data_IF_475885353657
#
_entry.id   IF_475885353657
#
_cell.length_a   1.000
_cell.length_b   1.000
_cell.length_c   1.000
_cell.angle_alpha   90.00
_cell.angle_beta   90.00
_cell.angle_gamma   90.00
#
_symmetry.space_group_name_H-M   'P 1'
#
loop_
_entity.id
_entity.type
_entity.pdbx_description
1 polymer ?
#
# COMPACT_ATOMS: atom_id res chain seq x y z
N UNK A 1 22.71 -61.73 -30.76
CA UNK A 1 23.20 -60.03 -31.10
C UNK A 1 22.30 -59.81 -29.92
N UNK A 2 22.82 -59.57 -28.47
CA UNK A 2 22.00 -59.34 -27.18
C UNK A 2 22.38 -57.49 -26.74
N UNK A 3 21.16 -56.89 -26.57
CA UNK A 3 21.45 -55.07 -26.52
C UNK A 3 21.76 -55.23 -24.78
N UNK A 4 23.33 -54.72 -25.01
CA UNK A 4 23.94 -54.13 -23.70
C UNK A 4 22.72 -53.27 -23.17
N UNK A 5 21.64 -53.25 -22.68
CA UNK A 5 20.83 -51.75 -22.16
C UNK A 5 21.75 -51.20 -21.15
N UNK A 6 22.41 -50.26 -21.52
CA UNK A 6 23.13 -49.34 -20.88
C UNK A 6 22.73 -48.90 -19.27
N UNK A 7 23.06 -49.72 -18.52
CA UNK A 7 23.03 -49.49 -17.14
C UNK A 7 22.74 -48.23 -16.22
N UNK A 8 23.73 -47.08 -17.01
CA UNK A 8 24.33 -46.12 -16.78
C UNK A 8 23.31 -44.96 -17.02
N UNK A 9 22.32 -45.38 -18.47
CA UNK A 9 21.25 -44.12 -18.61
C UNK A 9 20.10 -44.55 -17.96
N UNK A 10 19.69 -45.68 -17.36
CA UNK A 10 18.91 -45.86 -16.39
C UNK A 10 19.43 -45.48 -14.76
N UNK A 11 20.37 -45.54 -14.24
CA UNK A 11 20.79 -44.36 -13.35
C UNK A 11 20.34 -43.04 -12.98
N UNK A 12 20.80 -42.61 -14.75
CA UNK A 12 20.68 -41.34 -14.31
C UNK A 12 19.18 -40.60 -14.44
N UNK A 13 18.11 -41.87 -15.50
CA UNK A 13 16.79 -41.32 -15.38
C UNK A 13 15.86 -41.45 -14.24
N UNK A 14 16.68 -42.42 -13.24
CA UNK A 14 15.85 -43.27 -11.77
C UNK A 14 16.46 -41.76 -10.95
N UNK A 15 17.71 -40.90 -10.79
CA UNK A 15 18.14 -40.07 -10.25
C UNK A 15 17.17 -38.02 -10.92
N UNK A 16 16.82 -38.18 -11.66
CA UNK A 16 15.70 -37.29 -11.59
C UNK A 16 14.68 -37.65 -11.35
N UNK A 17 13.81 -39.03 -11.44
CA UNK A 17 12.80 -39.17 -10.89
C UNK A 17 12.87 -38.64 -9.53
N UNK A 18 13.57 -38.87 -8.59
CA UNK A 18 13.39 -39.19 -7.43
C UNK A 18 14.25 -37.38 -6.70
N UNK A 19 14.81 -36.71 -7.35
CA UNK A 19 14.75 -35.31 -7.26
C UNK A 19 13.13 -34.60 -8.00
N UNK A 20 12.59 -34.48 -8.92
CA UNK A 20 11.31 -34.06 -9.29
C UNK A 20 10.02 -34.74 -8.15
N UNK A 21 10.29 -36.06 -7.08
CA UNK A 21 9.13 -36.22 -6.56
C UNK A 21 9.36 -35.43 -5.24
N UNK A 22 10.42 -35.46 -4.40
CA UNK A 22 10.84 -35.07 -3.09
C UNK A 22 10.15 -33.40 -3.17
N UNK A 23 10.88 -32.55 -4.48
CA UNK A 23 10.68 -31.19 -4.21
C UNK A 23 9.00 -31.22 -4.42
N UNK A 24 7.75 -31.65 -5.10
CA UNK A 24 6.70 -31.86 -4.96
C UNK A 24 6.46 -31.94 -3.72
N UNK A 25 6.29 -33.11 -3.30
CA UNK A 25 5.89 -32.86 -1.57
C UNK A 25 6.03 -32.13 -0.90
N UNK A 26 7.16 -31.88 -0.86
CA UNK A 26 7.78 -31.24 0.15
C UNK A 26 7.12 -29.30 0.00
N UNK A 27 7.03 -29.01 -1.47
CA UNK A 27 6.50 -27.83 -1.65
C UNK A 27 5.17 -27.53 -1.50
N UNK A 28 4.13 -28.92 -1.76
CA UNK A 28 2.81 -29.01 -1.35
C UNK A 28 2.84 -29.23 0.45
N UNK A 29 3.55 -29.61 1.08
CA UNK A 29 3.90 -29.34 2.39
C UNK A 29 4.03 -27.83 3.10
N UNK A 30 4.84 -27.20 2.33
CA UNK A 30 5.23 -25.98 2.78
C UNK A 30 3.86 -24.75 2.37
N UNK A 31 3.56 -25.26 1.55
CA UNK A 31 1.70 -23.99 1.15
C UNK A 31 1.13 -24.32 1.79
N UNK A 32 0.67 -26.05 2.38
CA UNK A 32 -0.35 -25.56 3.60
C UNK A 32 0.08 -25.04 4.83
N UNK A 33 1.21 -25.22 5.08
CA UNK A 33 2.40 -24.46 6.23
C UNK A 33 1.53 -22.84 6.33
N UNK A 34 2.20 -22.25 4.84
CA UNK A 34 1.61 -21.43 4.94
C UNK A 34 -0.01 -20.60 4.67
N UNK A 35 -0.70 -21.33 4.38
CA UNK A 35 -2.17 -21.42 4.41
C UNK A 35 -2.18 -21.81 5.75
N UNK A 36 -2.29 -22.60 6.37
CA UNK A 36 -2.73 -22.11 7.89
C UNK A 36 -2.40 -21.18 8.83
N UNK A 37 -1.25 -20.67 8.31
CA UNK A 37 -1.15 -19.53 8.94
C UNK A 37 -1.65 -17.93 8.48
N UNK A 38 -1.85 -18.26 7.63
CA UNK A 38 -2.66 -16.97 6.78
C UNK A 38 -3.85 -17.08 7.62
N UNK A 39 -4.55 -18.62 7.83
CA UNK A 39 -6.07 -18.90 8.23
C UNK A 39 -6.00 -18.24 9.50
N UNK A 40 -5.10 -18.54 10.56
CA UNK A 40 -5.04 -18.13 11.86
C UNK A 40 -4.67 -16.59 12.15
N UNK A 41 -4.03 -15.81 11.12
CA UNK A 41 -4.44 -14.61 11.22
C UNK A 41 -5.43 -13.91 11.13
N UNK A 42 -5.72 -14.15 9.59
CA UNK A 42 -7.34 -14.00 9.66
C UNK A 42 -8.40 -14.24 10.91
N UNK A 43 -8.26 -15.47 11.48
CA UNK A 43 -8.93 -15.77 12.36
C UNK A 43 -8.51 -14.22 13.63
N UNK A 44 -7.48 -14.15 14.01
CA UNK A 44 -6.84 -13.28 15.03
C UNK A 44 -7.11 -11.94 14.58
N UNK A 45 -7.16 -11.56 13.48
CA UNK A 45 -7.64 -9.96 12.51
C UNK A 45 -9.25 -9.96 12.91
N UNK A 46 -9.62 -10.98 12.71
CA UNK A 46 -11.05 -11.20 13.19
C UNK A 46 -11.54 -10.74 14.62
N UNK A 47 -10.80 -11.47 15.17
CA UNK A 47 -11.24 -10.94 16.61
C UNK A 47 -10.25 -9.64 17.39
N UNK A 48 -9.64 -8.73 16.49
CA UNK A 48 -9.00 -7.75 16.21
C UNK A 48 -7.65 -7.73 16.86
N UNK A 49 -7.35 -9.02 17.51
CA UNK A 49 -5.91 -8.97 17.91
C UNK A 49 -4.82 -8.50 16.58
N UNK A 50 -4.73 -7.45 16.21
CA UNK A 50 -4.12 -7.44 14.91
C UNK A 50 -2.26 -7.31 15.06
N UNK A 51 -1.95 -7.37 16.18
CA UNK A 51 -0.82 -7.51 16.26
C UNK A 51 -0.16 -8.84 16.16
N UNK A 52 -0.70 -9.93 16.92
CA UNK A 52 -0.65 -11.35 16.40
C UNK A 52 -1.08 -11.71 15.23
N UNK A 53 -1.70 -11.15 14.80
CA UNK A 53 -1.95 -11.91 13.02
C UNK A 53 -1.09 -11.37 12.66
N UNK A 54 -0.66 -9.96 12.65
CA UNK A 54 0.72 -9.76 12.10
C UNK A 54 2.04 -10.62 11.79
N UNK A 55 1.81 -11.07 13.10
CA UNK A 55 3.27 -12.23 13.91
C UNK A 55 3.17 -13.83 12.81
N UNK A 56 1.51 -14.16 12.90
CA UNK A 56 1.17 -14.86 12.33
C UNK A 56 1.11 -14.65 10.32
N UNK A 57 1.34 -13.56 9.85
CA UNK A 57 1.11 -13.31 8.36
C UNK A 57 2.83 -13.40 8.53
N UNK A 58 3.69 -12.76 9.18
CA UNK A 58 5.05 -13.01 8.76
C UNK A 58 5.31 -14.32 9.13
N UNK A 59 4.90 -15.76 9.92
CA UNK A 59 5.02 -16.79 9.96
C UNK A 59 4.58 -17.43 8.12
N UNK A 60 3.70 -17.07 7.64
CA UNK A 60 3.01 -17.17 6.82
C UNK A 60 4.26 -17.08 5.32
N UNK A 61 5.03 -15.30 5.27
CA UNK A 61 5.07 -14.80 4.55
C UNK A 61 6.77 -15.63 4.56
N UNK A 62 7.49 -15.98 5.48
CA UNK A 62 8.50 -16.53 5.77
C UNK A 62 8.54 -18.01 5.09
N UNK A 63 7.41 -18.62 4.88
CA UNK A 63 7.62 -20.24 4.38
C UNK A 63 6.84 -19.80 2.72
N UNK A 64 5.88 -18.84 2.40
CA UNK A 64 5.09 -19.19 1.10
C UNK A 64 5.77 -17.17 0.89
N UNK A 65 7.20 -16.88 0.50
CA UNK A 65 7.41 -15.53 0.58
C UNK A 65 6.65 -14.69 -0.90
N UNK A 66 5.81 -15.54 -1.45
CA UNK A 66 5.06 -15.13 -2.85
C UNK A 66 3.39 -14.83 -2.36
N UNK A 67 3.15 -15.15 -1.07
CA UNK A 67 2.06 -15.17 -0.81
C UNK A 67 0.87 -14.27 -0.76
N UNK A 68 0.27 -14.26 -1.51
CA UNK A 68 -0.72 -12.66 -2.25
C UNK A 68 -1.44 -11.91 -0.96
N UNK A 69 -2.46 -13.10 -0.59
CA UNK A 69 -3.18 -12.68 -0.04
C UNK A 69 -2.58 -12.40 1.17
N UNK A 70 -1.52 -12.83 2.16
CA UNK A 70 -0.70 -12.45 3.58
C UNK A 70 -0.07 -11.34 3.49
N UNK A 71 0.25 -10.75 2.28
CA UNK A 71 0.96 -9.74 2.21
C UNK A 71 -0.41 -8.46 1.55
N UNK A 72 -1.78 -8.92 1.54
CA UNK A 72 -3.02 -8.28 1.14
C UNK A 72 -3.13 -7.95 2.92
N UNK A 73 -3.68 -9.07 3.35
CA UNK A 73 -4.15 -8.67 5.04
C UNK A 73 -3.21 -7.42 5.84
N UNK A 74 -1.74 -8.13 5.45
CA UNK A 74 -0.47 -6.94 6.01
C UNK A 74 -0.66 -5.56 6.20
N UNK A 75 -0.87 -5.16 4.78
CA UNK A 75 -0.83 -3.65 4.54
C UNK A 75 -2.51 -3.24 4.91
N UNK A 76 -3.11 -4.13 4.87
CA UNK A 76 -4.76 -3.91 5.55
C UNK A 76 -4.43 -3.53 7.10
N UNK A 77 -3.60 -4.36 7.86
CA UNK A 77 -3.95 -4.18 9.03
C UNK A 77 -2.68 -2.68 9.44
N UNK A 78 -1.90 -2.25 8.76
CA UNK A 78 -1.11 -1.19 8.87
C UNK A 78 -2.27 0.27 8.41
N UNK A 79 -2.72 -0.13 7.32
CA UNK A 79 -3.82 0.96 6.73
C UNK A 79 -4.70 1.67 7.83
N UNK A 80 -5.43 0.17 8.54
CA UNK A 80 -6.16 0.11 9.74
C UNK A 80 -5.52 1.73 10.77
N UNK A 81 -3.48 1.06 10.99
CA UNK A 81 -3.41 2.04 11.76
C UNK A 81 -3.10 3.14 11.48
N UNK A 82 -3.17 3.42 10.34
CA UNK A 82 -2.88 4.99 9.13
C UNK A 82 -1.55 4.70 9.56
N UNK A 83 -0.69 3.58 9.36
CA UNK A 83 0.73 3.80 9.49
C UNK A 83 0.96 3.27 8.21
N UNK A 84 1.36 4.32 7.09
CA UNK A 84 1.19 4.40 5.39
C UNK A 84 1.81 4.26 4.98
N UNK A 85 3.40 4.13 5.76
CA UNK A 85 4.68 3.85 5.04
C UNK A 85 4.96 2.41 5.00
N UNK A 86 4.36 1.67 6.38
CA UNK A 86 4.36 0.05 6.72
C UNK A 86 3.14 -0.39 5.91
N UNK A 87 1.90 0.20 5.54
CA UNK A 87 1.24 -0.32 4.76
C UNK A 87 1.42 -0.09 3.22
N UNK A 88 2.43 0.23 2.68
CA UNK A 88 2.50 0.74 1.49
C UNK A 88 3.58 -0.27 0.90
N UNK A 89 4.55 -1.18 1.93
CA UNK A 89 5.57 -1.91 1.53
C UNK A 89 5.03 -3.12 1.51
N UNK A 90 3.88 -4.13 1.91
CA UNK A 90 3.64 -5.30 1.90
C UNK A 90 2.48 -5.24 0.36
N UNK A 91 1.66 -3.73 0.21
CA UNK A 91 1.08 -4.11 -0.98
C UNK A 91 1.65 -3.72 -1.96
N UNK A 92 3.40 -3.03 -2.06
CA UNK A 92 4.27 -3.25 -3.35
C UNK A 92 4.46 -4.55 -3.35
N UNK A 93 4.96 -5.35 -2.46
CA UNK A 93 5.34 -6.62 -2.55
C UNK A 93 4.66 -7.70 -3.18
N UNK A 94 3.40 -7.53 -2.95
CA UNK A 94 2.32 -8.26 -3.26
C UNK A 94 2.11 -8.11 -4.41
N UNK A 95 1.77 -6.90 -5.43
CA UNK A 95 2.08 -6.52 -6.73
C UNK A 95 3.33 -7.05 -7.67
N UNK A 96 4.14 -6.66 -7.06
CA UNK A 96 5.79 -6.97 -7.78
C UNK A 96 5.63 -8.37 -7.92
N UNK A 97 5.14 -9.51 -6.83
CA UNK A 97 4.98 -10.76 -6.75
C UNK A 97 3.77 -11.56 -8.11
N UNK A 98 2.85 -10.42 -7.87
CA UNK A 98 1.85 -11.01 -8.85
C UNK A 98 1.80 -9.91 -9.98
N UNK A 99 2.48 -9.46 -10.71
CA UNK A 99 1.58 -8.64 -12.17
C UNK A 99 0.65 -8.36 -12.59
N UNK A 100 0.32 -9.48 -12.50
CA UNK A 100 -1.01 -9.74 -13.37
C UNK A 100 -2.24 -9.32 -12.34
N UNK A 101 -2.17 -9.30 -11.70
CA UNK A 101 -2.98 -8.02 -10.43
C UNK A 101 -2.68 -6.99 -10.24
N UNK A 102 -1.36 -5.72 -9.98
CA UNK A 102 -1.07 -5.04 -10.40
C UNK A 102 -1.77 -3.71 -10.36
N UNK A 103 -2.02 -3.92 -11.70
CA UNK A 103 -3.46 -2.99 -12.46
C UNK A 103 -5.37 -3.18 -11.69
N UNK A 104 -4.97 -3.75 -11.11
CA UNK A 104 -6.22 -3.96 -9.93
C UNK A 104 -6.39 -3.41 -8.94
N UNK A 105 -4.74 -3.23 -8.29
CA UNK A 105 -4.40 -2.82 -6.69
C UNK A 105 -3.81 -1.45 -7.01
N UNK A 106 -3.20 -0.99 -8.12
CA UNK A 106 -2.56 0.33 -8.74
C UNK A 106 -3.31 1.60 -8.28
N UNK A 107 -4.52 1.95 -7.91
CA UNK A 107 -5.04 2.92 -7.32
C UNK A 107 -4.74 2.80 -5.77
N UNK A 108 -4.73 1.41 -4.94
CA UNK A 108 -4.63 1.41 -3.70
C UNK A 108 -2.84 1.60 -3.15
N UNK A 109 -2.38 1.66 -4.53
CA UNK A 109 -0.91 1.77 -4.16
C UNK A 109 -0.79 3.70 -3.99
N UNK A 110 -1.13 3.64 -5.40
CA UNK A 110 -0.89 5.32 -5.33
C UNK A 110 -1.82 6.15 -4.39
N UNK A 111 -3.12 5.72 -3.43
CA UNK A 111 -3.58 6.11 -2.20
C UNK A 111 -2.51 5.96 -1.23
N UNK A 112 -1.66 5.10 -1.04
CA UNK A 112 -1.37 4.64 -0.12
C UNK A 112 0.11 5.70 0.07
N UNK A 113 0.80 6.26 -1.31
CA UNK A 113 2.30 6.60 -1.55
C UNK A 113 1.68 8.14 -1.32
N UNK A 114 0.56 8.36 -1.95
CA UNK A 114 0.11 9.71 -1.20
C UNK A 114 -0.19 9.95 0.25
N UNK A 115 -0.78 8.91 0.62
CA UNK A 115 -0.82 9.28 2.47
C UNK A 115 0.18 9.10 2.95
N UNK A 116 1.17 8.25 2.58
CA UNK A 116 2.32 8.25 2.90
C UNK A 116 3.84 9.65 2.99
N UNK A 117 3.23 10.43 1.96
CA UNK A 117 3.83 11.82 1.11
C UNK A 117 4.46 11.43 0.17
N UNK A 118 4.73 10.19 -0.35
CA UNK A 118 5.81 9.80 -1.89
C UNK A 118 4.54 10.38 -2.87
N UNK A 119 5.05 11.93 -2.85
CA UNK A 119 3.79 12.08 -3.79
C UNK A 119 4.56 11.84 -5.23
N UNK A 120 5.68 11.88 -5.21
CA UNK A 120 6.53 11.50 -6.54
C UNK A 120 5.82 10.04 -7.31
N UNK A 121 6.54 9.11 -6.19
CA UNK A 121 5.94 7.66 -6.35
C UNK A 121 4.81 7.57 -6.71
N UNK A 122 3.61 8.33 -5.86
CA UNK A 122 2.16 8.24 -5.98
C UNK A 122 1.67 8.79 -7.42
N UNK A 123 2.25 10.14 -7.70
CA UNK A 123 2.69 10.22 -9.29
C UNK A 123 2.82 9.44 -10.46
N UNK A 124 4.00 8.80 -10.00
CA UNK A 124 4.70 7.80 -11.56
C UNK A 124 3.42 6.59 -11.64
N UNK A 125 3.59 6.33 -10.49
CA UNK A 125 2.20 4.97 -10.52
C UNK A 125 0.75 4.85 -10.90
N UNK A 126 0.81 6.61 -10.47
CA UNK A 126 -0.64 7.02 -11.41
C UNK A 126 -0.44 7.19 -13.11
N UNK A 127 1.03 7.36 -13.85
CA UNK A 127 1.49 7.68 -15.29
C UNK A 127 1.90 6.16 -15.74
N UNK A 128 2.14 5.52 -14.87
CA UNK A 128 1.97 3.40 -14.95
C UNK A 128 0.80 3.37 -15.82
N UNK A 129 -0.20 3.79 -15.04
CA UNK A 129 -1.82 3.47 -14.94
C UNK A 129 -2.17 3.74 -16.11
N UNK A 130 -1.64 5.30 -16.80
CA UNK A 130 -2.04 5.51 -17.80
C UNK A 130 -1.67 5.29 -18.85
N UNK A 131 -0.66 4.11 -18.92
CA UNK A 131 0.42 3.42 -20.32
C UNK A 131 -0.97 2.67 -20.51
N UNK A 132 -1.49 2.20 -19.51
CA UNK A 132 -2.39 1.21 -20.42
C UNK A 132 -4.15 1.73 -20.75
N UNK A 133 -4.39 1.64 -21.56
CA UNK A 133 -5.94 1.69 -22.26
C UNK A 133 -6.88 2.03 -21.32
N UNK A 134 -6.98 0.66 -20.95
CA UNK A 134 -8.02 0.01 -20.12
C UNK A 134 -8.05 0.23 -18.89
N UNK A 135 -6.89 0.76 -18.01
CA UNK A 135 -7.08 1.64 -16.80
C UNK A 135 -7.32 2.89 -16.60
N UNK A 136 -8.48 3.86 -15.95
CA UNK A 136 -8.64 4.45 -15.45
C UNK A 136 -8.52 4.87 -13.88
N UNK A 137 -8.39 5.79 -13.29
CA UNK A 137 -8.28 5.95 -12.04
C UNK A 137 -9.88 6.57 -12.09
N UNK A 138 -10.06 5.70 -10.57
CA UNK A 138 -11.92 6.37 -10.43
C UNK A 138 -11.96 7.27 -9.12
N UNK A 139 -10.81 7.05 -8.32
CA UNK A 139 -11.04 7.98 -7.43
C UNK A 139 -10.18 9.93 -8.57
N UNK A 140 -11.60 10.44 -8.70
CA UNK A 140 -10.65 11.89 -8.81
C UNK A 140 -10.58 12.85 -8.05
N UNK A 141 -10.90 12.80 -6.92
CA UNK A 141 -10.35 13.63 -5.84
C UNK A 141 -8.57 13.44 -5.66
N UNK A 142 -8.99 12.30 -5.61
CA UNK A 142 -7.33 11.34 -5.21
C UNK A 142 -6.40 12.03 -6.29
N UNK A 143 -6.80 11.79 -7.58
CA UNK A 143 -5.88 11.97 -8.92
C UNK A 143 -6.00 13.60 -8.63
N UNK A 144 -6.38 14.53 -8.81
CA UNK A 144 -6.56 15.87 -8.56
C UNK A 144 -5.60 16.44 -7.45
N UNK A 145 -5.66 15.34 -6.18
CA UNK A 145 -4.61 15.49 -5.32
C UNK A 145 -2.98 15.04 -4.88
N UNK A 146 -3.12 14.14 -6.32
CA UNK A 146 -1.70 13.74 -6.35
C UNK A 146 -0.51 14.65 -7.50
N UNK A 147 -1.96 14.63 -8.40
CA UNK A 147 -0.67 16.21 -9.28
C UNK A 147 -0.79 17.19 -8.34
N UNK A 148 -1.75 17.95 -7.53
CA UNK A 148 -1.48 19.00 -6.85
C UNK A 148 -0.62 19.14 -6.19
N UNK A 149 -0.36 18.50 -4.98
CA UNK A 149 0.95 17.81 -4.41
C UNK A 149 2.17 17.73 -5.31
N UNK A 150 2.21 16.33 -6.09
CA UNK A 150 3.57 17.06 -7.15
C UNK A 150 4.06 17.89 -7.37
N UNK A 151 3.10 18.79 -7.98
CA UNK A 151 3.12 20.29 -8.06
C UNK A 151 3.86 21.01 -6.82
N UNK A 152 3.09 21.13 -5.45
CA UNK A 152 3.60 21.95 -4.81
C UNK A 152 4.87 21.66 -3.98
N UNK A 153 4.92 20.61 -4.10
CA UNK A 153 6.49 19.77 -3.87
C UNK A 153 7.31 20.83 -4.03
N UNK A 154 7.49 20.54 -5.83
CA UNK A 154 8.60 20.60 -6.43
C UNK A 154 8.68 22.05 -6.79
N UNK A 155 7.62 22.67 -6.69
CA UNK A 155 7.34 24.78 -6.70
C UNK A 155 6.42 24.99 -6.08
N UNK A 156 7.01 24.69 -4.55
CA UNK A 156 6.36 25.80 -3.74
C UNK A 156 6.04 26.96 -3.77
N UNK A 157 4.89 27.29 -3.36
CA UNK A 157 4.76 28.34 -3.52
C UNK A 157 5.20 29.60 -2.17
N UNK A 158 5.80 30.51 -2.45
CA UNK A 158 5.82 31.62 -1.35
C UNK A 158 4.84 32.13 -0.57
N UNK A 159 4.84 31.69 0.38
CA UNK A 159 3.88 32.08 1.53
C UNK A 159 4.90 33.42 2.06
N UNK A 160 4.07 34.96 1.78
CA UNK A 160 4.58 36.03 2.56
C UNK A 160 3.25 36.26 2.81
N UNK A 161 2.42 35.85 4.11
CA UNK A 161 1.46 36.19 5.18
C UNK A 161 1.66 37.43 5.53
N UNK A 162 1.08 37.71 5.12
CA UNK A 162 0.72 39.71 5.77
C UNK A 162 -0.58 40.00 6.53
N UNK A 163 -0.12 40.46 7.47
CA UNK A 163 -1.87 41.14 8.62
C UNK A 163 -2.52 41.14 7.09
N UNK A 164 -4.24 40.89 7.05
CA UNK A 164 -5.00 41.35 6.85
C UNK A 164 -5.41 42.90 7.61
N UNK A 165 -5.68 44.20 6.27
CA UNK A 165 -5.80 45.12 6.86
C UNK A 165 -7.31 45.60 7.47
N UNK A 166 -7.23 46.53 8.12
CA UNK A 166 -8.86 46.54 8.85
C UNK A 166 -8.92 46.49 10.20
N UNK A 167 -9.59 45.84 10.77
CA UNK A 167 -10.14 45.22 12.02
C UNK A 167 -9.87 43.88 12.03
N UNK A 168 -8.98 43.16 11.06
CA UNK A 168 -8.25 42.00 11.57
C UNK A 168 -6.79 41.80 11.96
N UNK A 169 -6.77 40.70 12.53
CA UNK A 169 -5.25 40.83 13.61
C UNK A 169 -4.80 41.48 14.47
N UNK A 170 -6.20 41.96 15.25
CA UNK A 170 -5.61 42.59 16.24
C UNK A 170 -5.18 41.95 17.69
N UNK A 171 -4.49 42.35 18.65
CA UNK A 171 -4.00 41.86 19.73
C UNK A 171 -5.05 41.09 20.70
N UNK A 172 -6.28 41.28 20.64
CA UNK A 172 -7.23 40.36 20.84
C UNK A 172 -7.33 39.24 20.39
N UNK A 173 -7.44 38.25 21.38
CA UNK A 173 -7.96 37.03 20.93
C UNK A 173 -9.24 36.20 20.09
N UNK A 174 -8.25 36.07 18.83
CA UNK A 174 -9.45 36.18 17.26
C UNK A 174 -9.49 34.53 17.24
N UNK A 175 -11.40 34.27 17.38
CA UNK A 175 -11.39 32.93 17.00
C UNK A 175 -12.13 32.33 15.72
N UNK A 176 -12.26 31.43 15.29
CA UNK A 176 -13.44 30.65 14.59
C UNK A 176 -13.67 31.27 13.52
N UNK A 177 -12.47 31.64 12.59
CA UNK A 177 -12.16 32.20 11.26
C UNK A 177 -12.98 30.75 10.18
N UNK A 178 -14.25 31.76 9.37
CA UNK A 178 -15.11 30.97 8.64
C UNK A 178 -14.98 31.92 7.28
N UNK A 179 -14.25 31.18 6.09
CA UNK A 179 -14.66 32.29 4.47
C UNK A 179 -15.89 31.48 4.14
N UNK A 180 -16.57 32.64 3.45
CA UNK A 180 -17.28 31.93 2.22
C UNK A 180 -17.11 31.38 1.53
N UNK A 181 -18.01 30.62 0.22
CA UNK A 181 -17.50 29.70 -0.62
C UNK A 181 -16.83 30.62 -1.83
N UNK A 182 -17.55 31.74 -1.76
CA UNK A 182 -16.89 32.87 -2.63
C UNK A 182 -15.77 33.49 -2.75
N UNK A 183 -14.88 33.08 -1.68
CA UNK A 183 -13.81 33.81 -0.68
C UNK A 183 -13.67 35.29 -0.82
N UNK A 184 -15.14 35.78 -0.40
CA UNK A 184 -14.95 37.60 -0.85
C UNK A 184 -14.78 38.31 0.87
N UNK A 185 -15.42 36.86 1.67
CA UNK A 185 -15.94 37.36 3.09
C UNK A 185 -15.39 36.32 3.95
N UNK A 186 -14.91 36.75 5.15
CA UNK A 186 -15.16 35.71 6.08
C UNK A 186 -15.10 36.70 7.64
N UNK A 187 -16.36 35.55 8.36
CA UNK A 187 -16.66 35.77 9.48
C UNK A 187 -15.76 35.36 10.58
N UNK A 188 -15.34 36.18 11.81
CA UNK A 188 -14.18 35.30 12.78
C UNK A 188 -15.79 35.95 14.14
N UNK A 189 -14.85 35.68 15.30
CA UNK A 189 -15.00 35.99 16.70
C UNK A 189 -13.73 36.93 16.91
N UNK A 190 -14.00 37.99 18.21
CA UNK A 190 -13.01 38.55 18.94
C UNK A 190 -13.92 38.50 20.12
N UNK A 191 -12.62 38.26 20.85
CA UNK A 191 -13.18 38.47 22.43
C UNK A 191 -12.77 39.80 22.84
N UNK A 192 -13.88 40.51 23.61
CA UNK A 192 -12.98 41.97 23.85
C UNK A 192 -13.21 42.32 25.19
N UNK A 193 -11.97 42.56 25.90
CA UNK A 193 -12.15 42.89 27.06
C UNK A 193 -13.05 44.63 27.16
N UNK A 194 -14.22 44.14 27.75
CA UNK A 194 -15.02 44.70 28.55
C UNK A 194 -14.52 45.95 29.96
N UNK A 195 -14.63 47.14 30.03
CA UNK A 195 -14.27 48.07 30.75
C UNK A 195 -14.93 48.01 31.62
#
# INVERSE_FOLDING_TARGET
>A
MSKQFNKTKAILILGFIFFGLGNSSYAQSSKKRALKSYEQATYLYSQGRRDEALVELESALRVDPLFFEAYMLKSQIYEKRKDWDNALVPLLRATEAHPDKRQKWLESLIRLSYRAGRYDEAFDAMQEGYTNSDWSMKDQLLNQSVRFAKMAFESPTELDPSALGGDVNTDDPEYYPALFASGDRMIFTRELDYP
#
